data_IF_891642361385
#
_entry.id   IF_891642361385
#
_cell.length_a   1.000
_cell.length_b   1.000
_cell.length_c   1.000
_cell.angle_alpha   90.00
_cell.angle_beta   90.00
_cell.angle_gamma   90.00
#
_symmetry.space_group_name_H-M   'P 1'
#
loop_
_entity.id
_entity.type
_entity.pdbx_description
1 polymer ?
#
# COMPACT_ATOMS: atom_id res chain seq x y z
N UNK A 1 4.85 7.96 -9.79
CA UNK A 1 4.56 6.40 -9.18
C UNK A 1 5.46 5.46 -9.39
N UNK A 2 6.62 4.85 -8.83
CA UNK A 2 7.31 3.91 -8.99
C UNK A 2 6.88 2.50 -9.92
N UNK A 3 7.60 1.74 -10.80
CA UNK A 3 7.01 0.48 -11.42
C UNK A 3 6.69 -0.47 -9.61
N UNK A 4 6.69 -0.17 -8.43
CA UNK A 4 6.75 -0.70 -7.32
C UNK A 4 5.97 -0.76 -6.42
N UNK A 5 5.06 0.55 -6.70
CA UNK A 5 4.05 0.82 -5.79
C UNK A 5 3.25 -0.10 -5.76
N UNK A 6 2.47 0.35 -4.41
CA UNK A 6 1.25 -0.70 -4.07
C UNK A 6 0.31 -0.19 -3.14
N UNK A 7 -1.17 -0.79 -3.63
CA UNK A 7 -2.18 0.31 -3.00
C UNK A 7 -2.92 -0.63 -2.29
N UNK A 8 -3.32 -0.36 -1.06
CA UNK A 8 -4.11 -1.41 -0.19
C UNK A 8 -5.70 -0.43 -0.39
N UNK A 9 -6.37 -1.09 -1.08
CA UNK A 9 -7.85 -0.72 -1.12
C UNK A 9 -8.64 -1.53 -0.45
N UNK A 10 -10.17 -0.81 -0.66
CA UNK A 10 -11.25 -1.87 0.02
C UNK A 10 -11.36 -2.62 -1.52
N UNK A 11 -11.92 -3.63 -0.87
CA UNK A 11 -12.49 -4.91 -1.64
C UNK A 11 -13.67 -5.58 -0.90
N UNK A 12 -14.55 -6.07 -1.20
CA UNK A 12 -15.99 -6.67 -1.12
C UNK A 12 -15.55 -7.90 -0.12
N UNK A 13 -14.37 -8.99 -0.32
CA UNK A 13 -13.94 -9.45 0.34
C UNK A 13 -13.01 -9.18 1.61
N UNK A 14 -12.62 -7.87 1.88
CA UNK A 14 -11.79 -7.13 2.98
C UNK A 14 -11.17 -6.30 2.20
N UNK A 15 -9.84 -6.42 1.78
CA UNK A 15 -8.79 -5.78 1.87
C UNK A 15 -7.59 -6.39 0.47
N UNK A 16 -7.50 -5.18 -0.65
CA UNK A 16 -6.83 -5.65 -2.19
C UNK A 16 -5.49 -5.06 -1.52
N UNK A 17 -4.91 -5.42 -1.90
CA UNK A 17 -3.21 -5.13 -2.29
C UNK A 17 -3.31 -5.01 -3.83
N UNK A 18 -3.08 -4.20 -4.46
CA UNK A 18 -3.24 -3.77 -5.78
C UNK A 18 -1.96 -2.93 -6.41
N UNK A 19 -1.33 -3.38 -7.67
CA UNK A 19 -0.12 -2.13 -8.19
C UNK A 19 -0.96 -0.95 -9.26
N UNK A 20 -0.41 0.25 -8.33
CA UNK A 20 -1.66 1.16 -9.78
C UNK A 20 -1.43 0.74 -11.29
N UNK A 21 -2.93 1.35 -11.39
CA UNK A 21 -2.91 0.90 -12.84
C UNK A 21 -3.61 -0.52 -13.11
N UNK A 22 -2.97 -1.57 -12.20
CA UNK A 22 -3.56 -3.06 -12.47
C UNK A 22 -5.01 -3.00 -12.48
N UNK A 23 -5.58 -4.20 -13.09
CA UNK A 23 -7.06 -4.39 -13.21
C UNK A 23 -7.06 -5.59 -12.12
N UNK A 24 -6.34 -6.37 -12.06
CA UNK A 24 -5.90 -7.62 -11.04
C UNK A 24 -5.28 -6.66 -9.41
N UNK A 25 -5.80 -7.52 -8.18
CA UNK A 25 -5.23 -7.39 -7.46
C UNK A 25 -4.25 -8.35 -7.49
N UNK A 26 -3.26 -8.15 -6.55
CA UNK A 26 -2.03 -9.35 -5.83
C UNK A 26 -2.50 -9.84 -4.81
N UNK A 27 -3.43 -9.27 -3.97
CA UNK A 27 -3.63 -10.35 -3.16
C UNK A 27 -4.56 -9.81 -2.10
N UNK A 28 -5.65 -10.35 -1.48
CA UNK A 28 -7.14 -10.26 -0.86
C UNK A 28 -6.46 -10.30 0.44
N UNK A 29 -7.02 -9.94 1.36
CA UNK A 29 -6.98 -10.24 3.01
C UNK A 29 -8.20 -9.64 3.62
N UNK A 30 -8.40 -10.06 4.71
CA UNK A 30 -9.41 -9.84 5.55
C UNK A 30 -9.49 -8.87 6.43
N UNK A 31 -8.36 -8.36 6.79
CA UNK A 31 -7.87 -7.14 7.39
C UNK A 31 -6.68 -6.37 6.82
N UNK A 32 -7.02 -4.89 7.03
CA UNK A 32 -6.25 -3.95 6.57
C UNK A 32 -4.62 -3.95 6.69
N UNK A 33 -4.56 -4.14 8.18
CA UNK A 33 -3.22 -4.12 8.33
C UNK A 33 -2.57 -5.71 8.46
N UNK A 34 -3.10 -6.94 7.65
CA UNK A 34 -2.38 -8.25 6.65
C UNK A 34 -2.08 -7.74 4.73
N UNK A 35 -3.01 -6.71 4.59
CA UNK A 35 -2.56 -6.31 3.34
C UNK A 35 -1.72 -4.97 3.48
N UNK A 36 -1.28 -4.17 4.09
CA UNK A 36 -0.62 -3.37 4.16
C UNK A 36 1.04 -3.96 4.23
N UNK A 37 0.67 -4.80 5.07
CA UNK A 37 2.18 -5.68 5.46
C UNK A 37 2.62 -6.38 4.35
N UNK A 38 1.89 -7.17 3.59
CA UNK A 38 2.12 -7.73 2.51
C UNK A 38 2.45 -6.60 1.48
N UNK A 39 1.49 -5.66 0.72
CA UNK A 39 1.78 -4.44 0.15
C UNK A 39 3.45 -3.38 0.36
N UNK A 40 4.03 -3.55 2.09
CA UNK A 40 5.02 -3.29 2.23
C UNK A 40 5.95 -4.47 1.81
N UNK A 41 5.80 -5.58 2.38
CA UNK A 41 6.78 -6.39 1.81
C UNK A 41 7.40 -6.65 0.16
N UNK A 42 6.22 -6.95 -0.35
CA UNK A 42 6.35 -6.71 -2.08
C UNK A 42 6.59 -5.44 -2.51
N UNK A 43 6.68 -4.38 -1.82
CA UNK A 43 7.38 -2.97 -2.55
C UNK A 43 9.27 -3.21 -2.00
N UNK A 44 8.80 -3.40 -0.83
CA UNK A 44 10.65 -3.03 -0.36
C UNK A 44 11.25 -4.91 -1.09
N UNK A 45 10.46 -6.13 -1.46
CA UNK A 45 11.64 -7.19 -2.06
C UNK A 45 11.54 -7.09 -3.57
N UNK A 46 11.13 -5.86 -3.98
CA UNK A 46 11.55 -5.35 -5.22
C UNK A 46 11.98 -3.42 -5.54
N UNK A 47 13.18 -3.41 -4.83
CA UNK A 47 13.83 -2.18 -4.11
C UNK A 47 12.93 -1.00 -3.64
N UNK A 48 11.85 -0.95 -2.91
CA UNK A 48 11.29 -0.17 -2.73
C UNK A 48 10.41 1.07 -3.30
N UNK A 49 9.96 1.67 -2.28
CA UNK A 49 9.22 2.64 -3.62
C UNK A 49 7.40 2.86 -2.33
N UNK A 50 6.43 2.81 -2.78
CA UNK A 50 5.30 3.73 -2.17
C UNK A 50 3.85 2.72 -1.42
N UNK A 51 3.82 2.67 -0.43
CA UNK A 51 2.55 2.04 -0.14
C UNK A 51 0.94 3.08 0.33
N UNK A 52 0.66 3.23 -0.62
CA UNK A 52 -0.86 3.78 -0.59
C UNK A 52 -2.06 2.97 0.29
N UNK A 53 -2.64 3.81 0.86
CA UNK A 53 -3.67 3.05 1.89
C UNK A 53 -5.23 3.64 1.91
N UNK A 54 -6.56 3.22 1.31
CA UNK A 54 -7.97 3.74 1.32
C UNK A 54 -8.12 3.68 2.80
N UNK A 55 -9.18 4.24 3.42
CA UNK A 55 -10.12 3.74 4.95
C UNK A 55 -10.95 3.08 3.74
N UNK A 56 -12.16 2.64 5.34
CA UNK A 56 -13.25 1.68 4.38
C UNK A 56 -14.30 2.40 3.62
N UNK A 57 -14.61 3.97 3.46
CA UNK A 57 -14.74 4.29 2.75
C UNK A 57 -14.18 4.49 1.25
N UNK A 58 -12.81 3.90 0.94
CA UNK A 58 -12.34 4.41 -0.56
C UNK A 58 -11.95 5.41 -0.68
N UNK A 59 -11.08 5.94 0.53
CA UNK A 59 -10.48 7.11 0.22
C UNK A 59 -8.94 6.94 0.78
N UNK A 60 -8.67 8.05 0.08
CA UNK A 60 -6.88 7.74 0.60
C UNK A 60 -6.28 8.49 1.51
N UNK A 61 -6.31 7.75 2.91
CA UNK A 61 -6.30 8.00 4.16
C UNK A 61 -4.72 8.14 4.59
N UNK A 62 -4.09 7.25 4.20
CA UNK A 62 -2.60 7.18 4.51
C UNK A 62 -1.43 6.64 3.48
N UNK A 63 0.01 6.99 3.51
CA UNK A 63 1.18 6.62 2.89
C UNK A 63 2.14 6.09 3.71
N UNK A 64 2.79 5.19 3.43
CA UNK A 64 4.28 4.85 3.71
C UNK A 64 4.67 4.32 2.46
N UNK A 65 6.34 4.84 2.84
CA UNK A 65 7.54 5.04 1.79
C UNK A 65 8.44 3.92 2.82
N UNK A 66 8.50 2.51 1.54
CA UNK A 66 9.60 1.73 2.18
C UNK A 66 10.89 1.93 1.32
N UNK A 67 12.07 1.67 2.36
CA UNK A 67 13.48 1.35 1.64
C UNK A 67 13.70 0.07 0.70
N UNK A 68 14.54 0.06 0.07
CA UNK A 68 15.63 1.65 -0.57
C UNK A 68 14.60 2.79 -1.37
N UNK A 69 13.63 2.90 -1.33
CA UNK A 69 12.32 3.92 -1.95
C UNK A 69 13.42 5.18 -1.03
N UNK A 70 13.66 5.88 -2.06
CA UNK A 70 14.02 7.15 -1.83
C UNK A 70 12.50 8.79 -1.58
N UNK A 71 12.21 8.36 -0.80
CA UNK A 71 10.99 9.62 -0.79
C UNK A 71 11.48 10.91 -0.02
N UNK A 72 12.25 12.07 -0.52
CA UNK A 72 12.39 12.94 -0.13
C UNK A 72 11.31 13.90 0.95
N UNK A 73 9.95 13.62 0.82
CA UNK A 73 9.22 14.09 1.81
C UNK A 73 7.90 13.17 2.30
N UNK A 74 9.10 12.48 3.28
CA UNK A 74 7.89 11.14 4.24
C UNK A 74 6.76 12.11 4.87
N UNK A 75 5.36 11.20 4.72
CA UNK A 75 4.64 12.00 5.66
C UNK A 75 4.93 11.56 7.19
N UNK A 76 5.18 12.47 7.73
CA UNK A 76 5.67 12.45 9.27
C UNK A 76 4.18 12.65 10.11
N UNK A 77 3.34 11.12 9.83
CA UNK A 77 2.33 11.45 10.70
C UNK A 77 2.60 10.41 12.08
N UNK A 78 2.79 11.24 12.70
CA UNK A 78 2.52 11.04 14.43
C UNK A 78 1.45 10.94 14.70
N UNK A 79 0.61 9.52 14.47
CA UNK A 79 -0.25 9.05 14.70
C UNK A 79 -0.14 7.31 15.59
N UNK A 80 -0.41 7.00 16.66
CA UNK A 80 -0.86 6.13 17.47
C UNK A 80 -2.27 6.11 17.90
#
# INVERSE_FOLDING_TARGET
MSKNDRYVTKHPAGWAVKKPGADRASSVHGTQKEAEGRAKEIVGNLGGGEVRIQNRQGQWRDSDTVPPGNDPCPPRDRKH
#
